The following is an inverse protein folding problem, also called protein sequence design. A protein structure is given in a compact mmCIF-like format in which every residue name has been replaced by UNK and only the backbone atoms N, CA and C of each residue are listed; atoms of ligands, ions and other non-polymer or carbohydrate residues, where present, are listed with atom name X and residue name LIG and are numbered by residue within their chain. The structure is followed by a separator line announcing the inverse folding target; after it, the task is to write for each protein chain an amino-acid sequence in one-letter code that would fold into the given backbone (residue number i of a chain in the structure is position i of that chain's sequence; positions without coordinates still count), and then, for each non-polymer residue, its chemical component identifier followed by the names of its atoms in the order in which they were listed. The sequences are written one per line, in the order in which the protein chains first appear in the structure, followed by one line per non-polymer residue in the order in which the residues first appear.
data_IF_429040792038
#
_entry.id   IF_429040792038
#
_cell.length_a   1.000
_cell.length_b   1.000
_cell.length_c   1.000
_cell.angle_alpha   90.00
_cell.angle_beta   90.00
_cell.angle_gamma   90.00
#
_symmetry.space_group_name_H-M   'P 1'
#
loop_
_entity.id
_entity.type
_entity.pdbx_description
1 polymer ?
#
# COMPACT_ATOMS: atom_id res chain seq x y z
N UNK A 1 16.51 8.76 -11.60
CA UNK A 1 17.87 7.50 -12.02
C UNK A 1 17.28 6.67 -13.26
N UNK A 2 17.91 6.04 -13.82
CA UNK A 2 17.95 5.43 -15.13
C UNK A 2 16.50 4.77 -15.31
N UNK A 3 16.51 3.66 -14.39
CA UNK A 3 15.42 2.78 -13.87
C UNK A 3 14.13 3.42 -13.98
N UNK A 4 13.94 4.91 -13.27
CA UNK A 4 13.13 5.34 -12.99
C UNK A 4 12.50 6.05 -14.47
N UNK A 5 13.02 6.51 -15.57
CA UNK A 5 13.08 6.74 -16.58
C UNK A 5 12.22 5.35 -17.57
N UNK A 6 12.99 4.44 -17.92
CA UNK A 6 12.60 3.30 -18.43
C UNK A 6 10.94 2.50 -18.13
N UNK A 7 11.18 2.65 -16.78
CA UNK A 7 9.84 2.45 -16.01
C UNK A 7 8.12 3.27 -16.70
N UNK A 8 8.79 4.43 -17.00
CA UNK A 8 7.47 5.27 -17.09
C UNK A 8 7.73 5.55 -17.98
N UNK A 9 8.85 5.32 -19.40
CA UNK A 9 8.28 5.32 -20.56
C UNK A 9 7.57 3.79 -21.27
N UNK A 10 7.67 2.96 -19.75
CA UNK A 10 6.94 1.46 -20.11
C UNK A 10 5.51 1.87 -20.21
N UNK A 11 5.09 2.71 -18.59
CA UNK A 11 3.73 2.98 -18.55
C UNK A 11 3.40 4.30 -19.69
N UNK A 12 4.48 5.04 -20.22
CA UNK A 12 3.21 6.18 -21.36
C UNK A 12 3.23 5.47 -22.42
N UNK A 13 3.98 3.96 -23.01
CA UNK A 13 3.66 2.88 -24.13
C UNK A 13 2.06 2.71 -23.76
N UNK A 14 2.12 1.69 -22.69
CA UNK A 14 0.73 0.74 -21.73
C UNK A 14 0.00 1.88 -21.75
N UNK A 15 -0.32 3.40 -21.51
CA UNK A 15 -1.41 3.92 -21.78
C UNK A 15 -1.42 4.55 -23.25
N UNK A 16 -0.98 4.63 -24.00
CA UNK A 16 -0.74 5.33 -25.51
C UNK A 16 -1.57 3.90 -26.13
N UNK A 17 -1.32 2.42 -25.70
CA UNK A 17 -1.86 0.90 -26.05
C UNK A 17 -3.22 0.71 -25.60
N UNK A 18 -3.95 1.40 -24.40
CA UNK A 18 -4.77 0.28 -23.63
C UNK A 18 -6.04 1.42 -23.15
N UNK A 19 -5.81 3.37 -23.17
CA UNK A 19 -6.52 3.94 -22.74
C UNK A 19 -6.75 4.05 -21.42
N UNK A 20 -6.49 2.97 -20.76
CA UNK A 20 -7.02 2.70 -19.46
C UNK A 20 -6.06 3.40 -18.28
N UNK A 21 -5.46 4.44 -18.00
CA UNK A 21 -5.01 5.25 -17.29
C UNK A 21 -6.26 5.12 -16.07
N UNK A 22 -5.73 4.99 -15.10
CA UNK A 22 -6.60 5.29 -13.60
C UNK A 22 -6.32 6.82 -13.58
N UNK A 23 -7.31 6.96 -12.80
CA UNK A 23 -7.21 8.89 -12.70
C UNK A 23 -5.67 9.29 -11.92
N UNK A 24 -4.85 10.31 -11.86
CA UNK A 24 -4.65 10.88 -10.75
C UNK A 24 -5.35 11.05 -9.88
N UNK A 25 -4.85 11.60 -8.60
CA UNK A 25 -5.73 12.17 -7.28
C UNK A 25 -5.21 13.88 -7.52
N UNK A 26 -5.47 14.95 -7.47
CA UNK A 26 -5.72 16.11 -7.33
C UNK A 26 -5.97 17.02 -5.89
N UNK A 27 -5.71 17.88 -5.04
CA UNK A 27 -6.49 18.62 -4.09
C UNK A 27 -6.50 20.01 -4.27
N UNK A 28 -7.65 20.99 -4.96
CA UNK A 28 -7.32 21.86 -4.89
C UNK A 28 -6.65 22.96 -4.10
N UNK A 29 -6.32 24.09 -4.27
CA UNK A 29 -5.22 25.02 -3.43
C UNK A 29 -6.16 26.43 -3.75
N UNK A 30 -6.28 26.45 -1.90
CA UNK A 30 -6.71 27.75 -1.56
C UNK A 30 -6.88 28.73 -2.45
N UNK A 31 -7.21 29.85 -2.65
CA UNK A 31 -6.64 31.11 -3.03
C UNK A 31 -6.15 30.88 -4.59
N UNK A 32 -6.64 29.96 -5.37
CA UNK A 32 -6.05 29.71 -6.96
C UNK A 32 -6.44 28.74 -7.70
N UNK A 33 -7.03 29.07 -8.93
CA UNK A 33 -7.67 28.09 -9.63
C UNK A 33 -7.01 26.56 -9.92
N UNK A 34 -5.44 26.31 -9.47
CA UNK A 34 -4.46 25.29 -9.45
C UNK A 34 -4.93 24.22 -8.53
N UNK A 35 -4.26 23.01 -8.97
CA UNK A 35 -4.18 22.03 -7.98
C UNK A 35 -3.32 21.28 -7.66
N UNK A 36 -2.97 20.86 -6.31
CA UNK A 36 -1.60 20.43 -5.98
C UNK A 36 -1.97 18.07 -6.14
N UNK A 37 -1.44 18.20 -7.35
CA UNK A 37 -0.90 16.67 -7.32
C UNK A 37 -0.16 15.67 -5.70
N UNK A 38 -1.42 15.04 -5.33
CA UNK A 38 -1.47 14.20 -4.28
C UNK A 38 -1.36 12.87 -4.58
N UNK A 39 -1.02 12.04 -5.89
CA UNK A 39 -1.11 10.94 -5.99
C UNK A 39 -1.43 10.69 -7.88
N UNK A 40 -0.27 9.85 -8.59
CA UNK A 40 -0.21 9.46 -9.36
C UNK A 40 1.15 10.39 -10.37
N UNK A 41 2.11 10.65 -9.94
CA UNK A 41 3.33 11.71 -10.17
C UNK A 41 3.54 10.42 -11.72
N UNK A 42 3.95 9.03 -11.51
CA UNK A 42 4.47 8.70 -12.84
C UNK A 42 3.84 8.62 -13.96
N UNK A 43 2.30 8.63 -13.77
CA UNK A 43 0.93 8.73 -14.75
C UNK A 43 1.27 10.08 -15.62
N UNK A 44 1.11 11.05 -14.37
CA UNK A 44 1.41 12.54 -15.11
C UNK A 44 2.60 13.18 -15.72
N UNK A 45 3.96 12.30 -15.62
CA UNK A 45 5.00 12.67 -16.67
C UNK A 45 4.85 11.11 -17.51
N UNK A 46 3.58 10.49 -17.57
CA UNK A 46 3.72 9.63 -18.26
C UNK A 46 2.92 10.67 -19.59
N UNK A 47 2.19 11.10 -19.17
CA UNK A 47 1.20 11.90 -20.53
C UNK A 47 1.71 13.14 -20.53
N UNK A 48 2.78 13.53 -20.37
CA UNK A 48 3.72 14.66 -20.61
C UNK A 48 4.52 14.44 -21.62
N UNK A 49 5.31 12.90 -21.70
CA UNK A 49 5.68 12.39 -22.62
C UNK A 49 5.21 12.07 -24.05
N UNK A 50 3.54 11.57 -23.83
CA UNK A 50 2.93 11.80 -24.79
C UNK A 50 2.01 12.85 -25.30
N UNK A 51 2.96 13.94 -24.81
CA UNK A 51 2.58 15.30 -25.41
C UNK A 51 1.20 15.57 -25.45
N UNK A 52 0.15 14.72 -24.27
CA UNK A 52 -1.09 14.94 -23.96
C UNK A 52 -1.63 16.05 -23.13
N UNK A 53 -2.29 17.15 -23.98
CA UNK A 53 -2.84 18.68 -23.13
C UNK A 53 -3.44 18.19 -21.64
N UNK A 54 -4.15 16.99 -21.18
CA UNK A 54 -4.92 16.50 -20.07
C UNK A 54 -4.81 15.42 -20.01
N UNK A 55 -5.51 15.02 -18.52
CA UNK A 55 -5.08 13.87 -17.75
C UNK A 55 -6.12 13.98 -16.87
N UNK A 56 -7.11 12.88 -16.79
CA UNK A 56 -8.11 12.38 -15.65
C UNK A 56 -7.60 12.23 -14.35
N UNK A 57 -8.34 13.11 -13.52
CA UNK A 57 -8.32 13.35 -12.33
C UNK A 57 -9.02 13.40 -11.38
N UNK A 58 -8.92 12.72 -10.52
CA UNK A 58 -10.53 12.92 -8.99
C UNK A 58 -9.83 13.87 -8.10
N UNK A 59 -10.62 15.28 -8.71
CA UNK A 59 -10.63 16.30 -7.59
C UNK A 59 -11.37 16.18 -6.39
N UNK A 60 -10.16 16.17 -5.03
CA UNK A 60 -10.95 15.96 -3.95
C UNK A 60 -10.08 16.81 -3.03
N UNK A 61 -11.15 17.68 -2.35
CA UNK A 61 -10.37 18.92 -0.85
C UNK A 61 -10.19 17.77 0.59
N UNK A 62 -8.84 18.31 0.54
CA UNK A 62 -8.31 17.74 1.79
C UNK A 62 -7.54 18.64 2.14
N UNK A 63 -7.11 18.54 3.75
CA UNK A 63 -5.92 19.12 4.83
C UNK A 63 -4.67 18.85 3.95
N UNK A 64 -3.59 19.54 4.55
CA UNK A 64 -2.12 19.05 4.58
C UNK A 64 -1.62 17.75 4.73
N UNK A 65 -2.11 17.30 6.18
CA UNK A 65 -1.86 16.08 6.61
C UNK A 65 -2.80 14.71 6.00
N UNK A 66 -3.75 15.26 5.62
CA UNK A 66 -4.26 14.20 4.49
C UNK A 66 -3.50 13.86 3.44
N UNK A 67 -3.09 14.99 2.55
CA UNK A 67 -2.13 15.19 1.63
C UNK A 67 -0.91 14.56 1.81
N UNK A 68 0.19 14.99 2.73
CA UNK A 68 1.14 14.44 3.60
C UNK A 68 0.64 12.33 3.34
N UNK A 69 0.08 12.44 4.06
CA UNK A 69 -0.38 10.86 4.60
C UNK A 69 -0.70 10.28 3.20
N UNK A 70 -1.45 10.70 1.85
CA UNK A 70 -1.84 10.01 0.80
C UNK A 70 -0.21 9.86 0.13
N UNK A 71 0.40 11.21 -0.18
CA UNK A 71 1.69 11.31 -0.75
C UNK A 71 3.37 10.14 -0.34
N UNK A 72 2.78 10.20 1.43
CA UNK A 72 3.56 8.95 1.74
C UNK A 72 3.37 7.74 1.12
N UNK A 73 1.96 7.26 1.16
CA UNK A 73 1.65 6.32 0.83
C UNK A 73 2.06 5.91 -0.93
N UNK A 74 2.35 7.06 -1.64
CA UNK A 74 2.58 6.79 -3.52
C UNK A 74 3.94 6.82 -3.31
N UNK A 75 4.96 7.32 -2.15
CA UNK A 75 6.26 7.31 -2.15
C UNK A 75 6.64 5.86 -2.18
N UNK A 76 5.66 5.20 -1.29
CA UNK A 76 6.02 3.85 -0.50
C UNK A 76 5.75 2.68 -1.63
N UNK A 77 5.74 3.82 -2.83
CA UNK A 77 5.41 1.97 -3.87
C UNK A 77 6.90 2.24 -4.65
N UNK A 78 7.68 3.16 -4.45
CA UNK A 78 9.01 3.09 -4.82
C UNK A 78 10.62 2.35 -4.22
N UNK A 79 9.77 2.31 -3.02
CA UNK A 79 10.42 0.64 -2.28
C UNK A 79 9.42 -0.65 -2.35
N UNK A 80 10.19 -1.60 -2.21
CA UNK A 80 9.56 -2.83 -1.94
C UNK A 80 9.28 -3.02 -0.54
N UNK A 81 7.74 -2.53 -0.62
CA UNK A 81 6.96 -2.59 0.84
C UNK A 81 7.44 -3.92 1.32
N UNK A 82 7.12 -3.89 2.51
CA UNK A 82 7.30 -5.27 3.13
C UNK A 82 5.15 -4.81 3.20
N UNK A 83 4.88 -6.29 3.56
CA UNK A 83 3.41 -6.90 3.79
C UNK A 83 2.84 -6.44 4.72
N UNK A 84 3.49 -5.99 5.93
CA UNK A 84 3.35 -4.91 6.83
C UNK A 84 3.15 -3.51 6.81
N UNK A 85 3.69 -3.02 6.35
CA UNK A 85 3.78 -1.58 5.44
C UNK A 85 2.84 -1.04 4.41
N UNK A 86 2.09 -1.91 3.87
CA UNK A 86 1.20 -2.49 3.29
C UNK A 86 -0.03 -2.49 3.55
N UNK A 87 -0.20 -2.97 5.02
CA UNK A 87 -1.38 -3.52 5.78
C UNK A 87 -1.29 -2.23 6.72
N UNK A 88 -0.44 -1.36 6.74
CA UNK A 88 -0.76 -0.07 7.89
C UNK A 88 -0.96 0.92 6.44
N UNK A 89 -0.33 0.85 5.62
CA UNK A 89 -1.35 2.16 4.19
C UNK A 89 -2.69 1.72 4.28
N UNK A 90 -2.71 0.80 3.88
CA UNK A 90 -4.16 0.21 3.96
C UNK A 90 -5.49 0.81 5.27
N UNK A 91 -4.97 0.37 6.34
CA UNK A 91 -5.64 1.06 7.46
C UNK A 91 -5.89 2.36 7.74
N UNK A 92 -4.70 3.45 6.90
CA UNK A 92 -4.57 4.55 7.06
C UNK A 92 -5.61 4.78 5.83
N UNK A 93 -5.99 4.09 5.12
CA UNK A 93 -6.75 4.46 3.36
C UNK A 93 -7.98 4.19 4.17
N UNK A 94 -8.27 3.50 4.86
CA UNK A 94 -9.77 2.85 5.60
C UNK A 94 -9.95 3.56 6.64
N UNK A 95 -8.92 4.53 7.31
CA UNK A 95 -9.59 5.39 8.71
C UNK A 95 -9.89 6.72 8.52
N UNK A 96 -9.19 7.16 6.98
CA UNK A 96 -9.51 8.52 6.29
C UNK A 96 -10.40 8.66 5.37
N UNK A 97 -11.17 7.31 5.30
CA UNK A 97 -12.10 7.01 4.01
C UNK A 97 -11.84 7.16 3.07
N UNK A 98 -10.47 6.99 2.53
CA UNK A 98 -10.15 6.98 1.00
C UNK A 98 -10.53 5.42 0.40
N UNK A 99 -10.74 4.81 0.97
CA UNK A 99 -11.34 3.42 0.76
C UNK A 99 -12.22 2.62 1.45
N UNK A 100 -13.48 2.16 0.90
CA UNK A 100 -14.33 1.46 1.40
C UNK A 100 -14.26 0.29 1.99
N UNK A 101 -13.82 -0.40 0.36
CA UNK A 101 -13.93 -1.88 -0.03
C UNK A 101 -13.24 -2.29 -0.76
N UNK A 102 -12.23 -3.72 -0.40
CA UNK A 102 -11.17 -4.05 -1.10
C UNK A 102 -11.02 -3.99 -2.82
N UNK A 103 -11.97 -3.67 -3.44
CA UNK A 103 -12.17 -3.34 -4.90
C UNK A 103 -11.43 -1.94 -4.80
N UNK A 104 -11.65 -0.81 -4.18
CA UNK A 104 -11.37 0.81 -4.26
C UNK A 104 -9.68 0.29 -3.65
N UNK A 105 -9.40 -0.52 -2.51
CA UNK A 105 -7.98 -0.49 -2.17
C UNK A 105 -7.32 -1.15 -3.35
N UNK A 106 -7.55 -2.64 -4.14
CA UNK A 106 -6.78 -2.47 -5.08
C UNK A 106 -6.97 -1.91 -6.70
N UNK A 107 -7.77 -0.93 -6.64
CA UNK A 107 -7.21 0.39 -7.57
C UNK A 107 -6.37 1.18 -7.53
N UNK A 108 -6.03 1.13 -5.34
CA UNK A 108 -5.99 2.60 -4.79
C UNK A 108 -3.84 2.01 -5.24
N UNK A 109 -3.84 0.67 -4.61
CA UNK A 109 -2.75 0.20 -4.73
C UNK A 109 -1.70 -0.54 -5.57
N UNK A 110 -3.09 -0.39 -6.51
CA UNK A 110 -2.68 -1.35 -7.78
C UNK A 110 -2.22 -3.05 -7.53
N UNK A 111 -2.58 -3.74 -6.51
CA UNK A 111 -2.75 -4.78 -5.92
C UNK A 111 -3.69 -5.88 -6.18
N UNK A 112 -3.30 -7.35 -6.67
CA UNK A 112 -5.34 -7.88 -6.78
C UNK A 112 -5.59 -7.98 -5.31
N UNK A 113 -7.26 -8.16 -5.79
CA UNK A 113 -7.87 -8.23 -4.48
C UNK A 113 -7.48 -9.27 -3.11
N UNK A 114 -7.25 -10.51 -3.65
CA UNK A 114 -6.77 -11.39 -2.64
C UNK A 114 -5.25 -11.06 -1.53
N UNK A 115 -4.44 -10.66 -2.42
CA UNK A 115 -3.30 -9.90 -1.71
C UNK A 115 -3.84 -8.80 -0.46
N UNK A 116 -4.69 -8.15 -1.07
CA UNK A 116 -5.73 -6.85 0.24
C UNK A 116 -6.06 -7.87 1.38
N UNK A 117 -6.35 -8.92 0.92
CA UNK A 117 -7.66 -9.22 1.68
C UNK A 117 -6.62 -10.48 2.67
N UNK A 118 -5.32 -10.96 2.08
CA UNK A 118 -3.94 -11.61 2.70
C UNK A 118 -3.48 -10.43 3.90
N UNK A 119 -2.73 -9.42 3.24
CA UNK A 119 -2.28 -8.30 3.99
C UNK A 119 -2.91 -8.02 4.99
N UNK A 120 -4.84 -8.05 5.04
CA UNK A 120 -5.44 -7.50 6.30
C UNK A 120 -5.13 -8.02 6.96
N UNK A 121 -4.81 -9.42 7.13
CA UNK A 121 -5.10 -10.55 8.13
C UNK A 121 -3.90 -10.31 9.52
N UNK A 122 -2.71 -9.04 8.90
CA UNK A 122 -2.15 -8.58 10.04
C UNK A 122 -2.79 -8.01 11.19
N UNK A 123 -3.93 -7.71 10.31
CA UNK A 123 -4.99 -6.90 11.85
C UNK A 123 -5.22 -7.86 13.08
N UNK A 124 -5.25 -8.92 12.74
CA UNK A 124 -5.88 -9.72 13.77
C UNK A 124 -4.87 -10.60 14.68
N UNK A 125 -3.01 -9.78 14.26
CA UNK A 125 -2.21 -10.59 14.99
C UNK A 125 -2.50 -9.76 16.79
N UNK A 126 -2.51 -10.61 17.91
CA UNK A 126 -2.18 -10.36 19.30
C UNK A 126 -0.86 -8.88 19.20
N UNK A 127 -1.39 -8.14 20.09
CA UNK A 127 -0.88 -6.56 20.17
C UNK A 127 0.77 -6.82 20.38
N UNK A 128 1.34 -8.12 20.79
CA UNK A 128 2.91 -8.70 21.31
C UNK A 128 3.41 -9.16 19.77
N UNK A 129 2.61 -9.87 18.79
CA UNK A 129 3.36 -10.56 18.10
C UNK A 129 3.24 -9.56 16.97
N UNK A 130 1.97 -8.46 16.70
CA UNK A 130 2.19 -6.87 16.13
C UNK A 130 3.55 -6.25 16.46
N UNK A 131 3.86 -6.07 17.20
CA UNK A 131 5.00 -5.36 17.83
C UNK A 131 6.33 -5.67 17.35
N UNK A 132 6.33 -7.49 17.37
CA UNK A 132 7.43 -7.99 16.87
C UNK A 132 7.85 -8.09 15.48
N UNK A 133 5.99 -7.30 14.25
CA UNK A 133 6.33 -7.86 13.15
C UNK A 133 6.68 -6.27 13.07
N UNK A 134 6.00 -5.28 13.63
CA UNK A 134 6.39 -3.63 13.34
C UNK A 134 8.42 -3.56 13.43
N UNK A 135 8.91 -4.51 14.16
CA UNK A 135 10.12 -4.19 14.59
C UNK A 135 11.18 -4.42 13.81
N UNK A 136 10.64 -5.90 12.68
CA UNK A 136 11.31 -6.38 11.96
C UNK A 136 10.53 -6.61 10.30
N UNK A 137 9.64 -5.85 9.93
CA UNK A 137 8.28 -6.11 8.89
C UNK A 137 8.87 -7.11 7.51
N UNK A 138 10.23 -6.73 7.42
CA UNK A 138 11.09 -7.49 6.23
C UNK A 138 10.73 -9.22 6.13
N UNK A 139 10.48 -9.46 7.65
CA UNK A 139 10.68 -11.34 8.29
C UNK A 139 8.99 -11.96 7.72
N UNK A 140 8.27 -11.26 7.74
CA UNK A 140 6.95 -11.20 8.29
C UNK A 140 5.75 -11.19 6.50
N UNK A 141 5.82 -12.54 5.82
CA UNK A 141 5.08 -12.43 4.74
C UNK A 141 3.25 -12.23 5.30
N UNK A 142 2.61 -11.60 4.35
CA UNK A 142 1.00 -11.88 3.84
C UNK A 142 0.60 -13.57 4.22
N UNK A 143 1.41 -14.70 3.53
CA UNK A 143 0.58 -15.42 3.75
C UNK A 143 0.53 -16.08 5.27
N UNK A 144 1.73 -15.74 6.34
CA UNK A 144 2.07 -16.09 7.69
C UNK A 144 0.83 -15.64 8.29
N UNK A 145 0.67 -14.03 7.86
CA UNK A 145 -0.65 -13.60 8.69
C UNK A 145 -1.96 -14.47 8.71
N UNK A 146 -2.09 -14.49 6.80
CA UNK A 146 -3.47 -15.17 6.94
C UNK A 146 -3.54 -16.57 7.20
N UNK A 147 -2.14 -17.63 7.46
CA UNK A 147 -2.66 -19.06 8.28
C UNK A 147 -2.80 -18.75 9.47
N UNK A 148 -2.02 -17.79 10.17
CA UNK A 148 -2.46 -17.28 11.37
C UNK A 148 -3.89 -17.03 11.91
N UNK A 149 -4.03 -16.28 10.67
CA UNK A 149 -5.52 -15.93 10.85
C UNK A 149 -6.38 -17.63 11.11
N UNK A 150 -6.33 -17.85 9.60
CA UNK A 150 -7.02 -19.41 9.67
C UNK A 150 -7.33 -20.24 10.28
N UNK A 151 -5.72 -20.21 10.85
CA UNK A 151 -5.95 -21.56 12.11
C UNK A 151 -6.56 -21.13 13.56
N UNK A 152 -6.99 -20.03 13.69
CA UNK A 152 -7.60 -19.40 14.71
C UNK A 152 -6.31 -19.14 16.29
N UNK A 153 -5.58 -19.59 15.76
CA UNK A 153 -4.17 -19.35 16.98
C UNK A 153 -4.51 -17.93 17.45
N UNK A 154 -4.25 -17.02 16.61
CA UNK A 154 -4.15 -15.46 17.12
C UNK A 154 -5.32 -14.77 18.31
N UNK A 155 -6.32 -16.10 18.41
CA UNK A 155 -7.59 -15.97 19.24
C UNK A 155 -7.23 -16.75 20.37
N UNK A 156 -7.21 -18.50 20.44
CA UNK A 156 -6.70 -19.29 20.93
C UNK A 156 -5.45 -19.25 21.70
N UNK A 157 -4.04 -18.77 21.17
CA UNK A 157 -3.15 -18.99 21.95
C UNK A 157 -2.23 -17.84 21.55
N UNK A 158 -2.85 -16.50 21.89
CA UNK A 158 -2.54 -15.24 21.60
C UNK A 158 -0.51 -15.26 22.27
N UNK A 159 -0.38 -15.83 23.53
CA UNK A 159 1.05 -15.66 23.64
C UNK A 159 1.67 -16.73 22.87
N UNK A 160 1.10 -17.89 22.93
CA UNK A 160 2.08 -19.02 21.68
C UNK A 160 2.90 -18.22 20.36
N UNK A 161 1.49 -17.24 19.60
CA UNK A 161 2.02 -16.48 18.13
C UNK A 161 2.68 -15.53 18.62
N UNK A 162 2.75 -14.83 20.13
CA UNK A 162 3.60 -13.79 20.48
C UNK A 162 5.19 -14.46 20.24
N UNK A 163 5.26 -15.57 21.12
CA UNK A 163 6.72 -16.24 21.24
C UNK A 163 7.83 -16.49 20.13
N UNK A 164 6.46 -17.05 19.48
CA UNK A 164 6.73 -17.48 17.78
C UNK A 164 7.44 -16.65 17.06
N UNK A 165 6.41 -15.64 17.17
CA UNK A 165 7.15 -14.61 16.20
C UNK A 165 8.26 -14.15 16.89
N UNK A 166 8.68 -13.91 17.94
CA UNK A 166 9.76 -13.04 18.73
C UNK A 166 10.90 -13.99 18.08
N UNK A 167 10.86 -15.45 18.27
CA UNK A 167 11.75 -16.40 17.93
C UNK A 167 12.13 -16.30 16.53
N UNK A 168 11.25 -15.55 15.90
CA UNK A 168 11.79 -15.41 14.05
C UNK A 168 12.54 -13.91 14.61
N UNK A 169 11.96 -13.00 14.84
CA UNK A 169 13.32 -11.75 14.94
C UNK A 169 14.28 -12.11 15.45
N UNK A 170 14.36 -13.61 16.71
CA UNK A 170 16.08 -13.40 17.02
C UNK A 170 16.75 -14.45 16.04
N UNK A 171 15.92 -15.09 14.72
CA UNK A 171 16.52 -15.95 14.30
C UNK A 171 16.51 -17.39 14.65
N UNK A 172 15.72 -17.48 15.35
CA UNK A 172 15.54 -18.97 16.28
C UNK A 172 14.63 -19.65 15.46
N UNK A 173 14.23 -19.37 15.03
CA UNK A 173 12.90 -19.96 14.30
C UNK A 173 12.70 -18.98 12.88
N UNK A 174 12.55 -19.96 11.57
CA UNK A 174 11.95 -19.49 10.62
C UNK A 174 10.27 -18.83 10.28
N UNK A 175 10.08 -18.25 9.23
CA UNK A 175 8.19 -17.82 8.92
C UNK A 175 7.96 -19.23 8.54
N UNK A 176 8.41 -19.98 7.82
CA UNK A 176 7.67 -21.35 7.90
C UNK A 176 7.85 -22.64 8.72
N UNK A 177 8.45 -22.09 10.04
CA UNK A 177 8.04 -22.86 11.28
C UNK A 177 7.13 -22.25 12.10
N UNK A 178 6.34 -21.17 12.08
CA UNK A 178 5.63 -20.75 12.82
C UNK A 178 4.27 -21.51 12.70
N UNK A 179 3.40 -22.33 11.80
CA UNK A 179 2.67 -22.81 11.38
C UNK A 179 2.70 -24.39 12.02
#
# INVERSE_FOLDING_TARGET
SCRDQEHIAALAKSIDDNELASPILVRPLPETETYELVCGENRLEAHKILGRATIRAIVRPMTDAEAATILSADNLQRKELSDWEICQTINMLVSHGFAKTDAQLSRILGRPRYFITKVRAFNDLPPGAAAHVAVAPALFGASLASDLRASGYCKTHPSLVDEALARVVSGALTQAGVI
#
